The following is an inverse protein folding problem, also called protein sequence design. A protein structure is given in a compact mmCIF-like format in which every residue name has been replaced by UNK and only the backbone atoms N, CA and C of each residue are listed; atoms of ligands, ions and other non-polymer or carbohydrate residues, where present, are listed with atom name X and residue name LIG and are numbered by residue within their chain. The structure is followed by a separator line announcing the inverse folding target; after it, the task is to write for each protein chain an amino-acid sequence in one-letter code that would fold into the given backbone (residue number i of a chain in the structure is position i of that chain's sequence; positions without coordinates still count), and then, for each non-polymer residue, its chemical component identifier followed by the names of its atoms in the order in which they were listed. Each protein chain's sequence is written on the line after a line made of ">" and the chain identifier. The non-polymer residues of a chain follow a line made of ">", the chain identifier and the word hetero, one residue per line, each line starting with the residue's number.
data_IF_673663401501
#
_entry.id   IF_673663401501
#
_cell.length_a   1.000
_cell.length_b   1.000
_cell.length_c   1.000
_cell.angle_alpha   90.00
_cell.angle_beta   90.00
_cell.angle_gamma   90.00
#
_symmetry.space_group_name_H-M   'P 1'
#
loop_
_entity.id
_entity.type
_entity.pdbx_description
1 polymer ?
#
# COMPACT_ATOMS: atom_id res chain seq x y z
N UNK A 1 3.93 -24.01 19.52
CA UNK A 1 4.01 -22.76 19.44
C UNK A 1 3.32 -21.92 17.97
N UNK A 2 2.57 -21.30 17.88
CA UNK A 2 2.28 -20.59 16.66
C UNK A 2 3.35 -20.16 16.24
N UNK A 3 2.83 -20.14 14.30
CA UNK A 3 3.87 -19.11 13.66
C UNK A 3 2.84 -17.79 13.35
N UNK A 4 3.19 -16.81 12.40
CA UNK A 4 2.71 -15.85 11.80
C UNK A 4 3.36 -15.53 10.34
N UNK A 5 3.19 -15.36 9.31
CA UNK A 5 3.07 -14.88 8.04
C UNK A 5 2.87 -13.37 7.49
N UNK A 6 3.96 -13.04 7.65
CA UNK A 6 4.31 -11.55 6.93
C UNK A 6 4.28 -11.64 5.30
N UNK A 7 3.40 -11.16 4.69
CA UNK A 7 3.82 -10.69 2.84
C UNK A 7 3.97 -9.11 2.57
N UNK A 8 4.89 -8.93 2.36
CA UNK A 8 5.59 -7.62 1.80
C UNK A 8 5.49 -8.22 0.47
N UNK A 9 4.95 -6.70 -0.42
CA UNK A 9 5.10 -6.24 -1.86
C UNK A 9 5.44 -4.57 -1.98
N UNK A 10 6.77 -5.17 -2.48
CA UNK A 10 7.57 -3.90 -2.59
C UNK A 10 7.03 -3.32 -4.24
N UNK A 11 7.76 -2.78 -4.95
CA UNK A 11 7.68 -2.27 -6.52
C UNK A 11 8.36 -3.13 -7.02
N UNK A 12 9.35 -4.41 -6.61
CA UNK A 12 10.02 -5.02 -7.56
C UNK A 12 10.16 -6.08 -7.11
N UNK A 13 10.42 -6.15 -5.88
CA UNK A 13 9.82 -7.94 -5.07
C UNK A 13 8.78 -7.91 -4.41
N UNK A 14 8.38 -9.38 -4.18
CA UNK A 14 7.50 -9.74 -3.13
C UNK A 14 8.04 -10.63 -1.74
N UNK A 15 7.59 -11.13 -0.89
CA UNK A 15 8.36 -11.36 0.36
C UNK A 15 7.46 -12.29 0.68
N UNK A 16 7.72 -13.05 1.19
CA UNK A 16 6.98 -14.41 2.37
C UNK A 16 7.72 -14.45 3.35
N UNK A 17 7.74 -13.83 4.45
CA UNK A 17 8.58 -14.24 5.65
C UNK A 17 7.57 -14.82 7.04
N UNK A 18 8.37 -16.25 7.52
CA UNK A 18 7.33 -16.71 8.81
C UNK A 18 8.37 -16.47 9.51
N UNK A 19 7.46 -16.33 10.70
CA UNK A 19 7.88 -15.93 11.90
C UNK A 19 7.52 -16.54 13.11
N UNK A 20 8.27 -16.99 13.96
CA UNK A 20 7.41 -17.53 15.52
C UNK A 20 7.22 -16.07 16.14
N UNK A 21 6.18 -16.28 17.36
CA UNK A 21 6.34 -15.66 17.84
C UNK A 21 6.44 -14.58 18.99
N UNK A 22 7.94 -14.97 18.96
CA UNK A 22 9.32 -13.91 19.44
C UNK A 22 9.47 -13.06 18.20
N UNK A 23 8.77 -13.07 17.42
CA UNK A 23 9.45 -11.97 16.12
C UNK A 23 11.36 -12.62 15.49
N UNK A 24 11.16 -13.71 15.72
CA UNK A 24 12.24 -14.64 15.28
C UNK A 24 11.79 -14.81 13.75
N UNK A 25 12.85 -14.75 12.52
CA UNK A 25 12.20 -15.33 11.56
C UNK A 25 12.64 -16.86 11.37
N UNK A 26 11.47 -17.67 11.06
CA UNK A 26 11.85 -19.27 11.18
C UNK A 26 12.31 -19.32 9.20
N UNK A 27 11.64 -18.99 8.36
CA UNK A 27 11.88 -18.66 6.93
C UNK A 27 11.59 -17.96 6.32
N UNK A 28 11.85 -17.81 4.94
CA UNK A 28 11.56 -16.56 4.18
C UNK A 28 12.27 -17.14 2.83
N UNK A 29 10.66 -16.56 1.90
CA UNK A 29 11.44 -16.34 0.52
C UNK A 29 11.13 -15.07 -0.35
N UNK A 30 11.43 -15.51 -1.29
CA UNK A 30 11.36 -13.74 -2.34
C UNK A 30 11.33 -13.85 -4.05
N UNK A 31 10.26 -13.47 -3.91
CA UNK A 31 10.22 -13.41 -6.01
C UNK A 31 9.87 -11.52 -6.64
N UNK A 32 10.93 -11.57 -7.57
CA UNK A 32 10.86 -10.82 -8.73
C UNK A 32 8.88 -10.89 -9.21
N UNK A 33 9.04 -9.20 -8.92
CA UNK A 33 7.53 -8.55 -9.36
C UNK A 33 7.76 -8.02 -10.82
N UNK A 34 7.35 -8.40 -12.00
CA UNK A 34 7.68 -7.32 -13.11
C UNK A 34 6.87 -6.11 -12.94
N UNK A 35 7.63 -5.25 -13.70
CA UNK A 35 6.72 -3.70 -14.26
C UNK A 35 6.82 -3.78 -15.59
N UNK A 36 5.37 -3.29 -16.35
CA UNK A 36 5.38 -2.65 -17.25
C UNK A 36 5.61 -1.36 -17.88
N UNK A 37 6.07 -1.04 -18.66
CA UNK A 37 6.19 0.75 -19.11
C UNK A 37 5.51 0.82 -20.64
N UNK A 38 3.97 0.85 -20.69
CA UNK A 38 3.37 0.44 -21.80
C UNK A 38 3.56 2.23 -22.49
N UNK A 39 3.78 3.06 -21.62
CA UNK A 39 4.05 4.15 -22.47
C UNK A 39 4.46 5.29 -21.72
N UNK A 40 5.30 5.92 -21.71
CA UNK A 40 6.08 7.44 -21.03
C UNK A 40 5.01 7.37 -19.57
N UNK A 41 5.68 7.63 -18.70
CA UNK A 41 4.72 8.24 -17.44
C UNK A 41 4.04 6.80 -16.93
N UNK A 42 3.54 5.86 -18.05
CA UNK A 42 2.73 4.76 -16.88
C UNK A 42 3.77 3.47 -16.89
N UNK A 43 3.39 3.51 -15.80
CA UNK A 43 4.21 2.08 -14.78
C UNK A 43 2.90 1.20 -14.05
N UNK A 44 2.81 0.04 -14.46
CA UNK A 44 2.02 -1.22 -14.48
C UNK A 44 2.52 -2.12 -14.22
N UNK A 45 1.24 -3.42 -13.34
CA UNK A 45 1.91 -4.13 -13.11
C UNK A 45 0.54 -5.10 -12.92
N UNK A 46 0.95 -6.56 -13.96
CA UNK A 46 -0.16 -7.13 -14.19
C UNK A 46 -0.69 -7.96 -12.86
N UNK A 47 -1.71 -8.17 -12.48
CA UNK A 47 -3.00 -8.41 -11.18
C UNK A 47 -2.81 -9.79 -11.10
N UNK A 48 -2.62 -10.27 -12.02
CA UNK A 48 -3.12 -11.63 -11.90
C UNK A 48 -1.77 -12.67 -11.52
N UNK A 49 -0.58 -12.17 -12.38
CA UNK A 49 0.83 -12.32 -12.26
C UNK A 49 1.67 -11.83 -11.06
N UNK A 50 1.46 -10.96 -10.51
CA UNK A 50 1.69 -10.09 -9.08
C UNK A 50 0.75 -11.36 -8.05
N UNK A 51 -0.10 -12.07 -7.73
CA UNK A 51 -0.51 -12.60 -7.18
C UNK A 51 0.08 -14.05 -7.40
N UNK A 52 0.61 -14.59 -8.75
CA UNK A 52 1.04 -15.76 -8.32
C UNK A 52 2.61 -15.90 -8.56
N UNK A 53 3.30 -15.08 -8.49
CA UNK A 53 4.40 -14.69 -7.99
C UNK A 53 4.44 -14.41 -6.00
N UNK A 54 3.02 -13.91 -5.49
CA UNK A 54 3.25 -14.11 -4.36
C UNK A 54 2.81 -15.17 -3.24
N UNK A 55 1.69 -15.81 -4.00
CA UNK A 55 1.25 -17.55 -4.19
C UNK A 55 2.60 -18.34 -4.13
N UNK A 56 3.88 -17.93 -5.30
CA UNK A 56 4.91 -18.93 -5.28
C UNK A 56 5.81 -18.89 -3.91
N UNK A 57 6.14 -17.36 -3.55
CA UNK A 57 6.86 -17.22 -2.77
C UNK A 57 6.60 -17.84 -1.32
N UNK A 58 4.80 -17.49 -0.88
CA UNK A 58 4.21 -18.68 0.20
C UNK A 58 4.68 -19.57 0.49
N UNK A 59 4.53 -20.58 -0.99
CA UNK A 59 4.81 -21.85 -1.57
C UNK A 59 6.18 -21.77 -0.44
N UNK A 60 7.16 -21.52 -1.17
CA UNK A 60 9.08 -21.64 -1.28
C UNK A 60 8.73 -21.84 0.56
N UNK A 61 8.91 -20.24 1.21
CA UNK A 61 8.55 -20.11 2.53
C UNK A 61 8.02 -20.99 3.66
N UNK A 62 6.99 -21.41 3.25
CA UNK A 62 6.14 -23.24 3.94
C UNK A 62 7.14 -23.95 3.63
N UNK A 63 8.04 -24.04 2.47
CA UNK A 63 8.39 -25.52 1.72
C UNK A 63 10.18 -25.16 2.72
N UNK A 64 11.01 -24.63 3.01
CA UNK A 64 11.46 -23.94 3.83
C UNK A 64 11.54 -24.09 5.07
N UNK A 65 10.16 -23.76 5.69
CA UNK A 65 9.93 -23.91 6.96
C UNK A 65 10.05 -25.40 7.67
N UNK A 66 10.49 -25.65 8.75
CA UNK A 66 10.77 -26.67 9.56
C UNK A 66 9.34 -27.39 9.91
N UNK A 67 8.51 -26.26 10.07
CA UNK A 67 6.92 -26.36 10.56
C UNK A 67 6.43 -26.79 9.81
N UNK A 68 4.83 -27.24 10.16
CA UNK A 68 3.40 -27.81 8.68
C UNK A 68 3.17 -26.31 8.90
N UNK A 69 2.09 -26.04 7.63
CA UNK A 69 1.73 -25.14 7.70
C UNK A 69 0.56 -24.98 8.38
N UNK A 70 -0.40 -25.64 9.08
CA UNK A 70 -1.14 -26.09 10.59
C UNK A 70 -0.61 -25.08 11.56
N UNK A 71 0.87 -24.54 11.38
CA UNK A 71 1.42 -24.36 12.80
C UNK A 71 1.19 -22.12 12.72
N UNK A 72 0.63 -21.45 11.42
CA UNK A 72 0.40 -20.44 10.62
C UNK A 72 -0.93 -20.11 11.60
N UNK A 73 -0.93 -19.20 12.55
CA UNK A 73 -1.73 -18.65 13.12
C UNK A 73 -2.59 -17.86 12.65
N UNK A 74 -1.93 -16.81 12.12
CA UNK A 74 -2.40 -15.75 11.16
C UNK A 74 -1.57 -15.08 10.03
N UNK A 75 -1.82 -14.23 9.16
CA UNK A 75 -1.38 -13.89 7.55
C UNK A 75 -1.78 -12.73 8.13
N UNK A 76 -0.66 -11.62 7.44
CA UNK A 76 -0.76 -10.47 7.36
C UNK A 76 -0.20 -9.73 5.92
N UNK A 77 -0.77 -9.13 5.18
CA UNK A 77 -0.34 -8.33 3.73
C UNK A 77 -0.02 -6.60 4.15
N UNK A 78 1.23 -6.65 3.91
CA UNK A 78 1.57 -5.14 3.57
C UNK A 78 2.42 -4.93 2.39
N UNK A 79 2.03 -3.86 1.50
CA UNK A 79 2.09 -3.52 0.17
C UNK A 79 2.79 -1.97 -0.07
N UNK A 80 3.64 -1.88 -1.29
CA UNK A 80 4.07 -0.07 -1.67
C UNK A 80 2.69 0.58 -1.38
N UNK A 81 2.65 1.37 -0.72
CA UNK A 81 1.45 2.51 -0.96
C UNK A 81 0.84 3.28 -2.54
N UNK A 82 0.15 3.85 -2.31
CA UNK A 82 -0.15 4.75 -3.53
C UNK A 82 -0.68 3.79 -4.73
N UNK A 83 -1.25 4.63 -6.02
CA UNK A 83 -0.91 3.20 -7.26
C UNK A 83 -2.95 3.09 -7.06
N UNK A 84 -3.09 2.38 -8.06
CA UNK A 84 -4.95 1.33 -8.13
C UNK A 84 -4.61 -0.01 -8.52
N UNK A 85 -5.44 -1.05 -7.97
CA UNK A 85 -5.91 -2.12 -8.20
C UNK A 85 -7.27 -2.43 -8.23
N UNK A 86 -7.34 -1.88 -9.80
CA UNK A 86 -9.40 -1.98 -9.68
C UNK A 86 -9.64 -3.03 -10.09
N UNK A 87 -11.02 -3.41 -9.59
CA UNK A 87 -11.53 -4.65 -9.54
C UNK A 87 -13.36 -4.14 -10.70
N UNK A 88 -13.50 -5.10 -11.29
CA UNK A 88 -15.18 -5.29 -11.60
C UNK A 88 -16.60 -5.25 -10.90
N UNK A 89 -17.75 -5.32 -11.01
CA UNK A 89 -18.29 -5.24 -10.03
C UNK A 89 -18.60 -7.27 -9.52
N UNK A 90 -17.46 -7.87 -10.43
CA UNK A 90 -17.83 -9.19 -9.89
C UNK A 90 -16.07 -9.75 -9.65
N UNK A 91 -15.59 -8.37 -9.14
CA UNK A 91 -14.17 -8.89 -8.53
C UNK A 91 -13.31 -8.92 -9.44
N UNK A 92 -13.47 -9.06 -10.82
CA UNK A 92 -12.39 -9.42 -12.11
C UNK A 92 -11.40 -7.98 -11.93
N UNK A 93 -10.00 -7.99 -11.94
CA UNK A 93 -9.23 -6.76 -12.57
C UNK A 93 -10.05 -6.28 -13.67
N UNK A 94 -9.86 -5.04 -13.99
CA UNK A 94 -10.29 -4.51 -14.89
C UNK A 94 -9.07 -4.22 -16.06
N UNK A 95 -7.77 -3.84 -15.13
CA UNK A 95 -6.77 -3.98 -16.07
C UNK A 95 -5.63 -4.10 -15.14
N UNK A 96 -4.18 -4.21 -15.71
CA UNK A 96 -3.19 -3.77 -15.09
C UNK A 96 -2.94 -2.96 -13.90
N UNK A 97 -2.69 -3.48 -12.88
CA UNK A 97 -2.65 -2.20 -11.84
C UNK A 97 -1.76 -1.21 -11.83
N UNK A 98 -1.80 0.04 -11.55
CA UNK A 98 -1.21 1.16 -11.20
C UNK A 98 -0.36 1.53 -10.29
N UNK A 99 1.29 1.57 -10.42
CA UNK A 99 1.91 1.69 -9.46
C UNK A 99 2.08 2.99 -9.09
N UNK A 100 2.99 3.49 -7.61
CA UNK A 100 3.11 4.29 -7.21
C UNK A 100 4.35 4.97 -7.92
N UNK A 101 4.81 4.62 -8.62
CA UNK A 101 6.15 4.82 -9.81
C UNK A 101 5.35 5.79 -11.30
N UNK A 102 4.43 5.55 -11.06
CA UNK A 102 3.74 6.39 -12.57
C UNK A 102 3.20 7.53 -12.11
N UNK A 103 2.94 8.06 -13.39
CA UNK A 103 3.34 10.06 -13.45
C UNK A 103 2.48 10.43 -14.01
N UNK A 104 1.50 9.67 -14.65
CA UNK A 104 -0.24 9.62 -15.54
C UNK A 104 -0.69 10.86 -15.56
N UNK A 105 -0.77 11.27 -14.27
CA UNK A 105 -2.08 12.02 -13.77
C UNK A 105 -1.10 13.48 -13.04
N UNK A 106 -0.34 13.48 -13.47
CA UNK A 106 0.80 14.79 -13.23
C UNK A 106 0.50 16.25 -13.62
N UNK A 107 -0.21 16.14 -14.48
CA UNK A 107 -1.00 17.71 -15.32
C UNK A 107 -2.28 18.04 -14.18
N UNK A 108 -3.18 16.19 -13.48
CA UNK A 108 -4.35 16.96 -13.38
C UNK A 108 -3.38 17.04 -11.42
N UNK A 109 -2.67 16.67 -10.79
CA UNK A 109 -1.63 17.39 -9.55
C UNK A 109 -1.41 18.37 -9.73
N UNK A 110 -0.45 19.02 -10.88
CA UNK A 110 -0.27 20.56 -11.19
C UNK A 110 -1.52 21.03 -11.20
N UNK A 111 -2.73 20.97 -11.79
CA UNK A 111 -4.14 21.79 -11.89
C UNK A 111 -4.44 21.84 -10.44
N UNK A 112 -4.72 20.83 -9.65
CA UNK A 112 -4.99 21.18 -8.46
C UNK A 112 -4.32 21.78 -7.48
N UNK A 113 -2.90 21.66 -7.55
CA UNK A 113 -1.89 22.76 -7.15
C UNK A 113 -1.97 23.79 -7.16
N UNK A 114 -2.58 24.41 -8.40
CA UNK A 114 -2.46 26.10 -9.34
C UNK A 114 -3.94 26.32 -8.62
N UNK A 115 -5.50 25.33 -8.34
CA UNK A 115 -6.90 25.78 -8.83
C UNK A 115 -7.44 25.91 -6.97
N UNK A 116 -6.67 25.42 -6.06
CA UNK A 116 -6.27 25.56 -4.78
C UNK A 116 -7.03 24.28 -4.05
N UNK A 117 -7.83 23.14 -5.05
CA UNK A 117 -7.88 21.87 -4.78
C UNK A 117 -7.31 20.76 -3.75
N UNK A 118 -5.88 21.34 -4.25
CA UNK A 118 -4.91 20.27 -3.42
C UNK A 118 -4.52 20.75 -1.86
N UNK A 119 -5.00 22.11 -1.53
CA UNK A 119 -4.99 23.05 -0.49
C UNK A 119 -6.29 22.35 0.03
N UNK A 120 -7.12 22.27 -0.26
CA UNK A 120 -8.24 21.45 -0.06
C UNK A 120 -8.72 20.39 0.47
N UNK A 121 -7.91 19.44 -0.35
CA UNK A 121 -7.62 17.95 0.06
C UNK A 121 -6.72 18.39 1.16
N UNK A 122 -5.93 18.37 1.45
CA UNK A 122 -4.67 18.74 2.19
C UNK A 122 -5.63 19.37 4.08
N UNK A 123 -5.81 19.88 4.02
CA UNK A 123 -7.07 20.75 5.12
C UNK A 123 -8.05 19.50 5.21
N UNK A 124 -8.57 18.95 4.63
CA UNK A 124 -9.69 17.63 4.23
C UNK A 124 -9.32 16.17 4.79
N UNK A 125 -8.47 15.88 4.10
CA UNK A 125 -7.99 14.41 4.38
C UNK A 125 -6.62 13.86 4.96
N UNK A 126 -6.00 15.19 5.05
CA UNK A 126 -4.53 15.56 5.05
C UNK A 126 -3.55 14.75 4.18
N UNK A 127 -3.68 14.66 3.13
CA UNK A 127 -3.19 14.21 2.17
C UNK A 127 -3.30 15.16 0.83
N UNK A 128 -1.87 15.81 0.13
CA UNK A 128 -1.43 16.01 -0.97
C UNK A 128 -1.67 15.79 -2.46
N UNK A 129 -2.73 15.43 -3.07
CA UNK A 129 -2.87 14.67 -4.13
C UNK A 129 -1.37 14.76 -4.80
N UNK A 130 -0.81 13.80 -5.51
CA UNK A 130 0.51 14.06 -6.71
C UNK A 130 -0.12 12.89 -7.60
N UNK A 131 1.21 12.57 -8.51
CA UNK A 131 0.50 11.96 -9.57
C UNK A 131 0.35 10.44 -9.69
N UNK A 132 0.72 9.79 -8.83
CA UNK A 132 0.64 8.26 -8.33
C UNK A 132 -0.57 8.46 -7.30
N UNK A 133 -1.39 9.59 -6.40
CA UNK A 133 -2.27 9.21 -5.49
C UNK A 133 -3.21 8.96 -6.20
N UNK A 134 -4.70 7.52 -5.31
CA UNK A 134 -5.82 7.24 -5.76
C UNK A 134 -6.33 8.48 -6.69
N UNK A 135 -6.80 9.17 -5.99
CA UNK A 135 -7.60 10.44 -6.60
C UNK A 135 -7.10 11.26 -7.46
N UNK A 136 -5.65 11.58 -7.95
CA UNK A 136 -5.26 11.97 -9.04
C UNK A 136 -5.79 10.78 -10.10
N UNK A 137 -5.05 9.38 -9.99
CA UNK A 137 -5.23 8.60 -11.20
C UNK A 137 -6.53 8.40 -11.45
N UNK A 138 -7.47 8.02 -10.71
CA UNK A 138 -8.90 8.16 -10.65
C UNK A 138 -9.42 9.12 -11.36
N UNK A 139 -9.04 10.77 -11.39
CA UNK A 139 -9.59 11.84 -12.31
C UNK A 139 -8.83 11.49 -13.39
N UNK A 140 -7.54 11.14 -13.37
CA UNK A 140 -6.98 10.62 -14.70
C UNK A 140 -7.91 9.89 -15.65
N UNK A 141 -8.40 8.71 -15.13
CA UNK A 141 -9.20 7.33 -15.53
C UNK A 141 -10.48 8.02 -16.23
N UNK A 142 -10.83 8.80 -15.54
CA UNK A 142 -12.51 9.69 -16.01
C UNK A 142 -12.34 10.45 -16.87
N UNK A 143 -11.29 10.95 -17.30
CA UNK A 143 -10.88 11.87 -18.30
C UNK A 143 -10.69 11.31 -19.70
N UNK A 144 -9.78 10.33 -19.28
CA UNK A 144 -8.80 9.94 -20.39
C UNK A 144 -9.38 8.59 -20.85
N UNK A 145 -10.23 7.29 -20.13
CA UNK A 145 -10.58 6.08 -20.03
C UNK A 145 -12.02 6.06 -19.34
N UNK A 146 -13.13 6.65 -19.90
CA UNK A 146 -14.52 6.74 -19.24
C UNK A 146 -14.95 5.58 -19.57
N UNK A 147 -14.79 4.58 -20.14
CA UNK A 147 -15.62 3.23 -20.19
C UNK A 147 -14.87 2.49 -19.43
N UNK A 148 -13.78 2.41 -18.79
CA UNK A 148 -13.21 1.69 -17.82
C UNK A 148 -13.14 2.13 -16.38
N UNK A 149 -13.46 3.66 -16.66
CA UNK A 149 -14.01 4.52 -15.36
C UNK A 149 -15.50 3.97 -14.88
N UNK A 150 -16.15 3.63 -15.71
CA UNK A 150 -17.81 3.68 -15.36
C UNK A 150 -18.07 2.46 -15.08
N UNK A 151 -16.60 1.25 -15.32
CA UNK A 151 -16.87 0.02 -14.77
C UNK A 151 -16.52 -0.51 -13.66
N UNK A 152 -15.75 0.32 -12.91
CA UNK A 152 -15.13 -0.03 -11.73
C UNK A 152 -15.97 -0.44 -10.67
N UNK A 153 -15.97 -1.43 -10.23
CA UNK A 153 -16.80 -1.55 -9.20
C UNK A 153 -16.09 -1.97 -7.74
N UNK A 154 -14.72 -1.90 -7.45
CA UNK A 154 -13.86 -1.88 -6.23
C UNK A 154 -12.76 -0.99 -6.63
N UNK A 155 -12.42 -0.29 -5.55
CA UNK A 155 -10.85 0.51 -5.51
C UNK A 155 -10.34 0.15 -4.26
N UNK A 156 -9.01 -0.47 -4.97
CA UNK A 156 -8.05 -1.38 -3.73
C UNK A 156 -6.55 -0.90 -3.97
N UNK A 157 -5.94 -0.98 -2.97
CA UNK A 157 -4.90 -0.96 -3.09
C UNK A 157 -4.13 -2.23 -3.29
N UNK A 158 -2.69 -1.90 -3.45
CA UNK A 158 -1.59 -3.24 -3.95
C UNK A 158 -2.16 -4.28 -2.46
N UNK A 159 -2.10 -3.94 -1.05
CA UNK A 159 -2.16 -4.91 0.09
C UNK A 159 -3.72 -5.62 0.20
N UNK A 160 -4.68 -4.83 -0.44
CA UNK A 160 -5.66 -5.08 -0.60
C UNK A 160 -6.40 -6.39 -1.31
N UNK A 161 -5.38 -6.06 -2.70
CA UNK A 161 -5.85 -7.18 -3.96
C UNK A 161 -5.18 -8.33 -3.49
N UNK A 162 -4.08 -8.13 -2.58
CA UNK A 162 -3.36 -9.52 -2.20
C UNK A 162 -4.02 -10.50 -0.91
N UNK A 163 -4.85 -9.55 -0.25
CA UNK A 163 -5.46 -10.18 0.91
C UNK A 163 -6.80 -10.55 0.16
N UNK A 164 -7.51 -10.04 -1.09
CA UNK A 164 -8.79 -10.49 -1.90
C UNK A 164 -8.44 -11.85 -2.39
N UNK A 165 -7.19 -11.72 -2.74
CA UNK A 165 -6.78 -12.88 -3.50
C UNK A 165 -6.90 -14.05 -2.22
N UNK A 166 -6.36 -13.94 -1.39
CA UNK A 166 -6.06 -15.13 -0.15
C UNK A 166 -7.52 -15.44 0.20
N UNK A 167 -8.56 -14.53 0.42
CA UNK A 167 -10.01 -14.58 1.17
C UNK A 167 -11.04 -14.20 0.49
N UNK A 168 -10.97 -13.80 -0.67
CA UNK A 168 -11.69 -13.52 -1.70
C UNK A 168 -13.10 -12.04 -0.94
N UNK A 169 -12.50 -11.46 0.69
CA UNK A 169 -13.07 -10.37 1.13
C UNK A 169 -12.63 -8.82 0.07
N UNK A 170 -13.81 -8.25 0.15
CA UNK A 170 -13.33 -7.03 -0.19
C UNK A 170 -12.92 -5.75 1.04
N UNK A 171 -12.19 -5.35 1.15
CA UNK A 171 -11.90 -4.14 2.70
C UNK A 171 -10.55 -3.48 2.07
N UNK A 172 -10.46 -2.71 3.05
CA UNK A 172 -9.14 -1.97 3.14
C UNK A 172 -8.97 -1.83 4.92
N UNK A 173 -7.86 -1.59 5.21
CA UNK A 173 -7.44 -0.65 6.66
C UNK A 173 -7.47 0.81 6.76
N UNK A 174 -7.35 0.83 8.42
CA UNK A 174 -7.38 2.23 8.79
C UNK A 174 -6.14 3.20 8.15
N UNK A 175 -5.00 2.29 7.91
CA UNK A 175 -3.70 3.49 7.57
C UNK A 175 -3.69 3.31 5.92
N UNK A 176 -3.84 2.40 5.13
CA UNK A 176 -4.49 2.23 3.34
C UNK A 176 -5.43 3.48 2.97
N UNK A 177 -6.14 3.01 3.75
CA UNK A 177 -7.87 3.84 3.21
C UNK A 177 -7.67 5.33 3.59
N UNK A 178 -6.47 5.77 4.36
CA UNK A 178 -6.44 7.45 4.69
C UNK A 178 -5.28 8.14 3.86
N UNK A 179 -4.89 7.43 2.52
CA UNK A 179 -4.16 7.57 1.62
C UNK A 179 -4.45 8.48 0.74
N UNK A 180 -5.87 8.41 0.22
CA UNK A 180 -7.16 9.70 -0.34
C UNK A 180 -8.13 9.60 -0.13
N UNK A 181 -9.20 8.57 0.54
CA UNK A 181 -10.48 9.98 0.59
C UNK A 181 -11.20 9.40 1.92
N UNK A 182 -10.40 9.43 3.41
CA UNK A 182 -10.82 9.71 4.25
C UNK A 182 -10.49 11.06 4.88
N UNK A 183 -11.86 11.69 5.64
CA UNK A 183 -11.55 13.07 6.58
C UNK A 183 -10.30 12.34 7.35
N UNK A 184 -9.41 13.31 7.86
CA UNK A 184 -8.80 13.48 8.99
C UNK A 184 -8.95 13.26 10.56
N UNK A 185 -10.12 14.18 10.31
CA UNK A 185 -10.59 14.42 11.39
C UNK A 185 -11.43 12.61 12.55
N UNK A 186 -12.19 12.57 11.59
CA UNK A 186 -13.12 11.28 11.83
C UNK A 186 -12.74 10.03 11.94
N UNK A 187 -11.07 10.34 10.59
CA UNK A 187 -10.23 9.03 10.08
C UNK A 187 -11.28 7.45 9.31
N UNK A 188 -12.19 8.45 9.09
CA UNK A 188 -13.11 7.41 7.97
C UNK A 188 -13.76 8.17 6.89
N UNK A 189 -14.28 7.66 5.66
CA UNK A 189 -15.20 8.18 4.40
C UNK A 189 -16.18 9.58 5.34
N UNK A 190 -15.90 10.20 4.38
CA UNK A 190 -16.98 11.59 4.48
C UNK A 190 -17.69 11.71 3.08
N UNK A 191 -18.97 12.15 3.07
CA UNK A 191 -19.56 12.35 1.58
C UNK A 191 -19.12 13.16 0.62
N UNK A 192 -18.15 14.36 1.61
CA UNK A 192 -17.81 15.40 0.70
C UNK A 192 -16.42 15.40 -0.04
N UNK A 193 -16.00 14.58 0.45
CA UNK A 193 -14.59 14.00 0.20
C UNK A 193 -14.33 13.64 -1.17
N UNK A 194 -15.01 12.84 -2.01
CA UNK A 194 -15.23 12.37 -2.96
C UNK A 194 -15.54 13.79 -4.30
N UNK A 195 -15.77 14.28 -4.00
CA UNK A 195 -16.67 15.51 -4.46
C UNK A 195 -15.52 16.67 -5.16
N UNK A 196 -14.26 16.77 -4.20
CA UNK A 196 -12.87 17.58 -3.95
C UNK A 196 -12.74 17.31 -5.19
N UNK A 197 -12.93 15.79 -5.52
CA UNK A 197 -11.79 15.58 -7.18
C UNK A 197 -12.57 15.09 -8.38
N UNK A 198 -14.04 15.53 -7.88
CA UNK A 198 -15.36 15.66 -8.60
C UNK A 198 -15.09 13.94 -8.77
N UNK A 199 -14.96 12.73 -7.76
CA UNK A 199 -15.33 11.44 -7.94
C UNK A 199 -16.10 10.61 -6.97
N UNK A 200 -17.29 11.65 -6.73
CA UNK A 200 -18.68 11.04 -6.46
C UNK A 200 -19.58 9.79 -6.94
N UNK A 201 -19.03 9.59 -8.00
CA UNK A 201 -19.77 8.15 -8.67
C UNK A 201 -19.48 7.22 -8.14
N UNK A 202 -17.99 7.20 -7.44
CA UNK A 202 -17.05 6.11 -7.06
C UNK A 202 -17.15 5.93 -5.17
N UNK A 203 -18.25 6.68 -5.15
CA UNK A 203 -18.78 6.27 -3.36
C UNK A 203 -19.09 5.37 -3.39
N UNK A 204 -19.52 4.17 -4.09
CA UNK A 204 -19.98 2.65 -4.31
C UNK A 204 -18.80 1.60 -4.11
N UNK A 205 -17.71 2.08 -4.44
CA UNK A 205 -16.32 1.35 -5.02
C UNK A 205 -14.97 1.41 -3.83
N UNK A 206 -15.81 2.44 -2.62
CA UNK A 206 -14.64 2.48 -1.96
C UNK A 206 -14.47 1.24 -0.96
N UNK A 207 -13.80 0.18 -0.49
CA UNK A 207 -13.66 -0.72 0.04
C UNK A 207 -14.24 -0.52 1.85
N UNK A 208 -14.85 -1.02 2.46
CA UNK A 208 -15.24 -0.82 4.20
C UNK A 208 -13.77 -0.91 4.36
N UNK A 209 -13.79 -0.20 5.68
CA UNK A 209 -12.74 0.11 6.47
C UNK A 209 -12.46 -0.64 7.81
N UNK A 210 -11.43 -1.82 8.12
CA UNK A 210 -11.19 -1.91 8.92
C UNK A 210 -9.70 -1.68 9.86
N UNK A 211 -10.01 -2.48 11.28
CA UNK A 211 -9.13 -2.02 11.91
C UNK A 211 -7.69 -2.78 11.65
N UNK A 212 -6.34 -2.96 11.57
CA UNK A 212 -5.48 -3.24 10.97
C UNK A 212 -4.87 -4.63 11.18
N UNK A 213 -5.36 -5.19 12.60
CA UNK A 213 -5.59 -6.08 13.24
C UNK A 213 -6.56 -7.13 13.25
N UNK A 214 -7.95 -6.30 12.43
CA UNK A 214 -8.53 -7.08 12.74
C UNK A 214 -8.80 -8.40 11.53
N UNK A 215 -9.63 -9.73 11.70
CA UNK A 215 -9.61 -10.57 10.86
C UNK A 215 -10.52 -10.57 9.32
N UNK A 216 -9.90 -9.60 8.54
CA UNK A 216 -10.70 -9.53 7.22
C UNK A 216 -11.49 -10.73 6.43
N UNK A 217 -10.80 -11.95 6.24
CA UNK A 217 -11.18 -13.16 6.20
C UNK A 217 -10.41 -14.32 6.89
N UNK A 218 -10.86 -14.95 5.32
CA UNK A 218 -9.71 -17.34 5.81
C UNK A 218 -9.48 -17.18 4.87
N UNK A 219 -8.26 -17.91 4.63
CA UNK A 219 -7.70 -18.22 3.14
C UNK A 219 -8.36 -19.74 2.69
N UNK A 220 -9.09 -19.08 1.53
CA UNK A 220 -9.97 -20.02 0.59
C UNK A 220 -9.44 -21.13 0.32
N UNK A 221 -10.29 -22.62 0.06
CA UNK A 221 -9.87 -23.64 -0.57
C UNK A 221 -8.30 -23.12 -2.14
N UNK A 222 -9.33 -22.07 -2.71
CA UNK A 222 -8.75 -21.78 -3.98
C UNK A 222 -6.45 -21.30 -3.85
N UNK A 223 -6.83 -20.39 -2.90
CA UNK A 223 -5.59 -19.72 -2.62
C UNK A 223 -4.69 -21.17 -1.88
N UNK A 224 -5.46 -22.17 -0.78
CA UNK A 224 -4.95 -22.99 -0.51
C UNK A 224 -3.95 -24.02 -1.39
N UNK A 225 -4.78 -23.78 -2.45
CA UNK A 225 -4.66 -24.79 -3.33
C UNK A 225 -3.01 -24.23 -4.19
N UNK A 226 -2.77 -22.99 -4.13
CA UNK A 226 -2.12 -22.70 -4.90
C UNK A 226 -0.19 -21.78 -3.78
N UNK A 227 -0.67 -21.85 -2.54
CA UNK A 227 -0.24 -21.38 -1.55
C UNK A 227 0.77 -22.20 -0.82
N UNK A 228 -0.22 -23.52 -0.38
CA UNK A 228 0.04 -24.39 0.21
C UNK A 228 -0.06 -24.17 1.81
N UNK A 229 -0.76 -23.63 2.34
CA UNK A 229 -1.45 -22.75 3.18
C UNK A 229 -2.82 -23.81 3.52
N UNK A 230 -3.37 -23.56 5.22
CA UNK A 230 -4.43 -23.87 5.55
C UNK A 230 -5.40 -23.15 5.20
N UNK A 231 -6.47 -23.81 4.10
CA UNK A 231 -7.71 -23.43 3.99
C UNK A 231 -8.80 -22.75 5.64
N UNK A 232 -8.73 -22.03 5.60
CA UNK A 232 -9.36 -21.21 6.96
C UNK A 232 -8.41 -20.81 7.61
N UNK A 233 -7.25 -20.77 7.36
CA UNK A 233 -6.05 -19.67 8.03
C UNK A 233 -7.01 -18.42 7.99
N UNK A 234 -6.59 -17.83 9.35
CA UNK A 234 -7.06 -16.66 9.95
C UNK A 234 -6.20 -15.07 9.08
N UNK A 235 -6.60 -13.94 8.49
CA UNK A 235 -5.83 -13.21 7.47
C UNK A 235 -6.13 -12.07 7.92
N UNK A 236 -5.07 -11.24 8.42
CA UNK A 236 -5.37 -9.99 9.12
C UNK A 236 -5.75 -8.37 7.76
N UNK A 237 -6.49 -7.16 8.09
CA UNK A 237 -6.62 -6.36 7.40
C UNK A 237 -5.50 -5.89 6.75
N UNK A 238 -4.37 -6.15 8.01
CA UNK A 238 -2.69 -5.50 7.34
C UNK A 238 -2.65 -4.20 7.53
N UNK A 239 -1.44 -3.38 6.92
CA UNK A 239 -1.11 -1.92 7.24
C UNK A 239 -0.16 -1.94 5.88
N UNK A 240 -0.22 0.12 5.52
CA UNK A 240 0.32 0.13 5.16
C UNK A 240 1.89 0.53 5.31
N UNK A 241 2.70 -0.30 4.14
CA UNK A 241 4.22 -0.43 4.01
C UNK A 241 4.99 0.43 5.01
N UNK A 242 5.05 1.92 4.91
CA UNK A 242 6.29 2.38 6.03
C UNK A 242 5.36 2.43 7.22
N UNK A 243 3.94 2.14 7.10
CA UNK A 243 3.65 2.53 8.58
C UNK A 243 4.00 0.87 9.28
N UNK A 244 3.83 -0.17 8.57
CA UNK A 244 3.85 -1.74 8.85
C UNK A 244 5.68 -1.08 9.26
N UNK A 245 6.19 -0.66 8.41
CA UNK A 245 7.78 -0.83 8.48
C UNK A 245 8.33 -0.02 9.82
N UNK A 246 7.98 0.95 9.93
CA UNK A 246 7.86 1.90 11.69
C UNK A 246 7.57 1.00 12.81
N UNK A 247 6.15 0.42 12.97
CA UNK A 247 5.68 -0.21 13.62
C UNK A 247 7.08 -1.66 14.02
N UNK A 248 7.40 -2.23 12.88
CA UNK A 248 8.36 -3.26 12.89
C UNK A 248 9.97 -3.10 13.54
N UNK A 249 10.87 -1.77 13.14
CA UNK A 249 11.76 -1.29 13.50
C UNK A 249 11.18 -0.26 15.33
N UNK A 250 10.00 -0.76 15.32
CA UNK A 250 10.42 -0.34 17.22
C UNK A 250 10.01 1.47 17.00
N UNK A 251 9.63 1.80 16.27
CA UNK A 251 9.62 3.44 15.54
C UNK A 251 7.70 4.11 16.01
N UNK A 252 6.92 2.94 15.72
CA UNK A 252 5.96 3.18 16.38
C UNK A 252 5.37 3.62 17.70
N UNK A 253 5.87 4.81 17.93
CA UNK A 253 5.25 5.06 19.52
C UNK A 253 5.40 7.16 19.32
N UNK A 254 4.51 7.79 20.11
CA UNK A 254 4.68 9.04 20.80
C UNK A 254 5.56 9.34 21.05
N UNK A 255 6.62 10.58 20.34
CA UNK A 255 7.67 10.92 20.23
C UNK A 255 9.13 10.54 19.93
N UNK A 256 8.67 9.47 19.17
CA UNK A 256 9.75 8.54 18.27
C UNK A 256 9.64 8.49 17.35
N UNK A 257 10.55 9.25 16.67
CA UNK A 257 10.79 9.59 14.90
C UNK A 257 10.93 8.18 14.20
N UNK A 258 10.24 7.76 13.54
CA UNK A 258 10.92 6.52 12.61
C UNK A 258 11.67 6.83 11.30
N UNK A 259 13.03 6.56 11.23
CA UNK A 259 13.70 7.21 9.25
C UNK A 259 13.77 6.23 9.16
N UNK A 260 13.09 6.00 7.51
CA UNK A 260 13.91 4.72 6.50
C UNK A 260 14.71 6.34 5.59
N UNK A 261 15.90 5.86 5.65
CA UNK A 261 16.79 6.09 4.75
C UNK A 261 17.64 5.51 3.31
N UNK A 262 16.89 4.79 2.78
CA UNK A 262 16.62 4.21 1.54
C UNK A 262 16.90 5.27 -0.19
N UNK A 263 16.90 4.99 -0.72
CA UNK A 263 16.57 5.80 -2.22
C UNK A 263 15.65 6.76 -2.11
N UNK A 264 14.29 6.59 -1.41
CA UNK A 264 13.58 8.04 -1.10
C UNK A 264 13.90 7.77 0.89
N UNK A 265 13.68 9.21 1.05
CA UNK A 265 13.63 9.02 2.59
C UNK A 265 12.24 9.06 3.14
N UNK A 266 11.82 8.60 3.90
CA UNK A 266 10.49 8.96 4.64
C UNK A 266 10.96 9.44 6.21
N UNK A 267 10.25 9.83 6.71
CA UNK A 267 10.07 10.36 8.25
C UNK A 267 8.57 10.19 8.95
N UNK A 268 8.92 9.06 9.90
CA UNK A 268 7.28 9.48 10.65
C UNK A 268 7.30 9.76 12.00
N UNK A 269 6.30 10.24 12.87
CA UNK A 269 5.93 10.13 13.89
C UNK A 269 4.49 9.78 13.95
N UNK A 270 3.88 9.30 15.34
CA UNK A 270 2.89 9.22 15.90
C UNK A 270 2.30 10.04 16.72
N UNK A 271 1.43 10.84 16.83
CA UNK A 271 0.56 11.78 17.31
C UNK A 271 -1.02 11.19 17.76
N UNK A 272 -1.28 11.77 18.84
CA UNK A 272 -3.10 11.86 19.27
C UNK A 272 -3.78 13.17 18.74
N UNK A 273 -3.58 13.73 17.79
CA UNK A 273 -3.92 14.42 17.07
C UNK A 273 -3.86 14.97 15.48
N UNK A 274 -4.25 15.02 14.62
CA UNK A 274 -4.31 15.34 13.56
C UNK A 274 -3.38 16.49 13.34
N UNK A 275 -2.34 16.78 12.55
CA UNK A 275 -1.18 17.77 12.46
C UNK A 275 -1.30 17.83 10.96
N UNK A 276 -1.67 18.98 10.42
CA UNK A 276 -1.69 18.59 8.62
C UNK A 276 -0.95 20.29 8.43
N UNK A 277 0.05 20.45 7.53
CA UNK A 277 1.37 20.64 7.12
C UNK A 277 1.33 21.00 5.87
N UNK A 278 1.95 21.96 5.35
CA UNK A 278 2.74 22.03 3.27
C UNK A 278 3.80 21.14 3.32
N UNK A 279 4.87 20.46 4.76
CA UNK A 279 5.66 19.71 4.09
C UNK A 279 5.59 18.18 4.32
N UNK A 280 4.37 17.93 5.17
CA UNK A 280 4.16 16.72 5.07
C UNK A 280 2.88 15.91 4.92
N UNK A 281 2.31 14.98 5.10
CA UNK A 281 0.93 14.04 5.67
C UNK A 281 0.72 14.07 6.59
N UNK A 282 -0.31 13.84 6.85
CA UNK A 282 -1.06 13.36 8.18
C UNK A 282 -2.19 12.02 7.58
N UNK A 283 -1.59 10.77 7.97
CA UNK A 283 -2.44 9.59 7.64
C UNK A 283 -2.97 9.10 9.05
N UNK A 284 -3.94 7.95 9.05
CA UNK A 284 -4.28 7.66 10.03
C UNK A 284 -3.46 6.70 10.54
N UNK A 285 -3.24 6.66 12.40
CA UNK A 285 -2.27 5.42 12.72
C UNK A 285 -3.12 4.08 12.27
N UNK A 286 -2.42 3.34 13.63
CA UNK A 286 -2.96 2.06 13.49
C UNK A 286 -4.46 1.82 14.68
N UNK A 287 -4.94 2.54 15.15
CA UNK A 287 -5.74 2.57 15.85
C UNK A 287 -6.62 4.20 15.85
N UNK A 288 -7.73 3.94 16.17
CA UNK A 288 -8.85 5.38 16.19
C UNK A 288 -8.15 6.36 16.96
N UNK A 289 -7.87 7.65 16.62
CA UNK A 289 -7.57 8.68 17.62
C UNK A 289 -6.02 8.65 17.87
N UNK A 290 -5.15 7.86 16.86
CA UNK A 290 -3.85 8.20 16.14
C UNK A 290 -3.72 8.61 15.04
N UNK A 291 -2.77 9.06 14.72
CA UNK A 291 -2.87 10.00 13.26
C UNK A 291 -0.53 9.77 13.16
N UNK A 292 -0.46 9.36 12.09
CA UNK A 292 1.12 9.55 11.47
C UNK A 292 1.10 10.28 10.68
N UNK A 293 2.43 11.23 10.86
CA UNK A 293 2.60 12.36 10.33
C UNK A 293 3.98 12.13 9.60
N UNK A 294 3.95 11.69 7.96
CA UNK A 294 5.19 11.19 7.40
C UNK A 294 5.55 12.53 6.72
N UNK A 295 6.71 13.01 6.56
CA UNK A 295 7.64 13.85 5.65
C UNK A 295 7.97 12.48 4.61
N UNK A 296 8.23 12.93 3.23
CA UNK A 296 8.75 12.06 2.04
C UNK A 296 9.63 13.21 1.38
N UNK A 297 10.83 12.35 1.13
CA UNK A 297 11.59 13.02 0.25
C UNK A 297 11.85 12.24 -0.87
N UNK A 298 11.65 12.49 -2.17
CA UNK A 298 11.75 11.47 -3.37
C UNK A 298 13.55 11.30 -3.73
N UNK A 299 14.34 11.70 -2.76
CA UNK A 299 15.74 11.33 -3.23
C UNK A 299 16.49 11.28 -1.74
N UNK A 300 17.13 10.67 -1.62
CA UNK A 300 17.84 10.67 -0.52
C UNK A 300 19.31 9.64 -0.42
N UNK A 301 19.16 8.47 -0.69
CA UNK A 301 20.58 7.66 -0.66
C UNK A 301 20.84 7.68 -2.19
N UNK A 302 19.89 7.91 -3.05
CA UNK A 302 19.85 7.97 -4.23
C UNK A 302 20.60 9.80 -4.61
N UNK A 303 20.50 10.22 -3.87
CA UNK A 303 21.64 11.68 -4.04
C UNK A 303 22.97 11.54 -3.43
N UNK A 304 22.50 11.19 -3.08
CA UNK A 304 24.45 10.66 -2.17
C UNK A 304 24.94 9.50 -3.20
N UNK A 305 23.84 7.96 -3.82
CA UNK A 305 24.79 7.92 -4.56
C UNK A 305 25.18 8.47 -6.23
N UNK A 306 24.33 9.55 -6.40
CA UNK A 306 24.54 10.30 -7.21
C UNK A 306 25.73 11.43 -7.31
N UNK A 307 25.98 11.75 -5.92
CA UNK A 307 26.98 12.57 -5.77
C UNK A 307 28.67 11.70 -5.19
N UNK A 308 28.52 10.42 -4.76
CA UNK A 308 29.64 9.57 -4.91
C UNK A 308 30.52 9.31 -6.68
N UNK A 309 29.24 8.93 -7.43
CA UNK A 309 29.64 8.89 -8.64
C UNK A 309 30.10 9.70 -8.89
N UNK A 310 29.79 11.33 -8.88
CA UNK A 310 29.88 12.48 -9.69
C UNK A 310 31.27 13.41 -9.25
N UNK A 311 31.55 13.03 -8.00
CA UNK A 311 32.86 13.52 -7.43
C UNK A 311 33.15 13.02 -6.64
N UNK A 312 33.52 11.59 -6.31
CA UNK A 312 33.96 10.95 -5.70
C UNK A 312 34.25 9.26 -6.10
N UNK A 313 34.41 9.15 -7.68
CA UNK A 313 34.83 8.01 -8.04
C UNK A 313 35.59 7.31 -7.89
N UNK A 314 36.88 7.89 -7.31
CA UNK A 314 38.44 7.61 -7.23
C UNK A 314 37.96 6.68 -5.60
N UNK A 315 37.36 7.64 -5.02
CA UNK A 315 37.38 7.07 -3.02
C UNK A 315 36.17 5.88 -2.92
N UNK A 316 34.98 6.07 -3.80
CA UNK A 316 34.32 4.84 -3.93
C UNK A 316 34.86 3.31 -4.44
N UNK A 317 35.91 3.64 -5.66
CA UNK A 317 36.85 2.25 -6.13
C UNK A 317 37.82 1.79 -5.30
N UNK A 318 38.52 2.59 -3.73
CA UNK A 318 39.05 2.12 -3.21
C UNK A 318 38.46 1.42 -1.77
#
# INVERSE_FOLDING_TARGET
>A
MSLLLGIDNGLTVTKAVIFDTAGRVVSMARRRVPQSLPRPRHVQRDMTGLWTHTAEAIADALSACPRPASDIACIAATAHGDGLYLLDGEGRPLAPGILSLDSRAGEIAARWQADGTAALALERTGQRPHASAPSALLAWLRANEPDRFARIGHVLACKDWLRFCLTGGIATDLTEASTAFTDVATQDYADDILPIFGLEALSHALPPILAPDAVAGHVTPQAAALTGLVAGTPVAAGLHDVTASSLGAGGYAEGVAAIVAGTYSINETVSRAARTGPGWFCRNGIAPGEWNAMAISPASASNYDWFLDTFCAAERAA
#
